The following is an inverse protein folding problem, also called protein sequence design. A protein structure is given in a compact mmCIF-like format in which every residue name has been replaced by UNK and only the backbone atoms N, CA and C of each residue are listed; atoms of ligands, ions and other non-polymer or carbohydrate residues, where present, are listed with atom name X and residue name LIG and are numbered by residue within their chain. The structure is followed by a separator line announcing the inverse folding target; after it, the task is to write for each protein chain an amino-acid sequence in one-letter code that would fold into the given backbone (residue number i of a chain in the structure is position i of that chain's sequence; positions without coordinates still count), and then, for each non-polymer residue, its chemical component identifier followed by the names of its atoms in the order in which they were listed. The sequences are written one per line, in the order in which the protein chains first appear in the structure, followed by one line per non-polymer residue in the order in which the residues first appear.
data_IF_691920143754
#
_entry.id   IF_691920143754
#
_cell.length_a   1.000
_cell.length_b   1.000
_cell.length_c   1.000
_cell.angle_alpha   90.00
_cell.angle_beta   90.00
_cell.angle_gamma   90.00
#
_symmetry.space_group_name_H-M   'P 1'
#
loop_
_entity.id
_entity.type
_entity.pdbx_description
1 polymer ?
#
# COMPACT_ATOMS: atom_id res chain seq x y z
N UNK A 1 -35.63 -8.00 38.95
CA UNK A 1 -35.67 -9.43 38.42
C UNK A 1 -34.59 -9.06 37.16
N UNK A 2 -33.05 -9.67 37.83
CA UNK A 2 -32.07 -9.88 36.81
C UNK A 2 -31.45 -11.06 37.07
N UNK A 3 -31.06 -11.34 35.17
CA UNK A 3 -30.47 -11.95 35.18
C UNK A 3 -29.50 -11.54 34.00
N UNK A 4 -28.37 -12.02 34.69
CA UNK A 4 -26.83 -11.84 34.15
C UNK A 4 -26.76 -12.81 33.48
N UNK A 5 -25.70 -12.60 31.53
CA UNK A 5 -25.19 -13.25 30.79
C UNK A 5 -23.68 -12.85 30.79
N UNK A 6 -22.72 -13.15 31.93
CA UNK A 6 -21.57 -13.06 32.10
C UNK A 6 -21.40 -13.80 30.94
N UNK A 7 -20.57 -13.84 30.04
CA UNK A 7 -19.20 -14.19 29.15
C UNK A 7 -18.24 -13.18 29.57
N UNK A 8 -17.45 -14.10 30.26
CA UNK A 8 -15.87 -12.96 31.15
C UNK A 8 -15.00 -12.88 29.60
N UNK A 9 -14.57 -11.82 29.03
CA UNK A 9 -13.82 -11.47 28.41
C UNK A 9 -12.02 -11.43 28.93
N UNK A 10 -11.29 -11.95 28.88
CA UNK A 10 -10.18 -12.63 29.49
C UNK A 10 -9.82 -11.15 29.49
N UNK A 11 -9.33 -10.23 29.81
CA UNK A 11 -8.78 -8.68 29.94
C UNK A 11 -7.04 -9.26 30.55
N UNK A 12 -6.71 -10.19 30.22
CA UNK A 12 -4.87 -10.18 30.01
C UNK A 12 -4.76 -10.49 28.60
N UNK A 13 -4.79 -11.02 27.90
CA UNK A 13 -4.65 -10.85 26.19
C UNK A 13 -4.54 -9.52 25.58
N UNK A 14 -3.19 -9.11 24.87
CA UNK A 14 -3.19 -7.83 24.73
C UNK A 14 -4.01 -8.02 23.67
N UNK A 15 -4.79 -6.88 23.53
CA UNK A 15 -5.96 -6.72 21.89
C UNK A 15 -5.40 -6.42 20.78
N UNK A 16 -3.60 -6.47 20.66
CA UNK A 16 -3.35 -6.12 19.35
C UNK A 16 -2.84 -7.43 18.27
N UNK A 17 -3.56 -7.90 18.75
CA UNK A 17 -3.02 -9.36 17.52
C UNK A 17 -4.39 -9.94 16.94
N UNK A 18 -5.45 -9.83 17.32
CA UNK A 18 -6.84 -10.24 17.47
C UNK A 18 -7.65 -9.83 16.16
N UNK A 19 -7.46 -8.30 16.07
CA UNK A 19 -7.82 -7.65 14.98
C UNK A 19 -7.46 -7.71 13.62
N UNK A 20 -6.02 -7.97 12.90
CA UNK A 20 -5.53 -8.12 12.00
C UNK A 20 -5.88 -9.86 11.89
N UNK A 21 -6.36 -10.50 12.80
CA UNK A 21 -6.52 -11.91 12.30
C UNK A 21 -8.29 -11.58 11.94
N UNK A 22 -9.10 -11.34 12.39
CA UNK A 22 -10.64 -11.54 12.04
C UNK A 22 -10.93 -11.18 10.53
N UNK A 23 -10.37 -9.98 10.00
CA UNK A 23 -10.55 -9.63 7.96
C UNK A 23 -9.52 -10.23 7.66
N UNK A 24 -8.74 -10.92 7.82
CA UNK A 24 -7.45 -11.61 7.67
C UNK A 24 -7.89 -13.22 7.57
N UNK A 25 -9.03 -13.90 8.74
CA UNK A 25 -8.67 -15.24 8.88
C UNK A 25 -9.71 -15.62 7.26
N UNK A 26 -10.97 -15.12 7.03
CA UNK A 26 -12.12 -15.62 5.91
C UNK A 26 -11.11 -15.59 4.56
N UNK A 27 -10.19 -14.84 4.44
CA UNK A 27 -9.40 -14.74 2.60
C UNK A 27 -8.00 -14.84 3.16
N UNK A 28 -7.13 -15.62 4.01
CA UNK A 28 -6.20 -16.32 3.87
C UNK A 28 -6.02 -17.81 3.20
N UNK A 29 -7.51 -18.20 3.43
CA UNK A 29 -7.24 -19.72 3.43
C UNK A 29 -7.79 -19.96 1.72
N UNK A 30 -8.27 -18.84 1.14
CA UNK A 30 -8.26 -18.74 -0.74
C UNK A 30 -7.00 -18.98 -1.17
N UNK A 31 -6.04 -18.86 -0.60
CA UNK A 31 -4.26 -18.87 -1.34
C UNK A 31 -3.87 -20.25 -1.25
N UNK A 32 -4.10 -21.02 -0.31
CA UNK A 32 -3.49 -22.13 0.16
C UNK A 32 -4.22 -22.93 -1.74
N UNK A 33 -3.21 -23.08 -2.39
CA UNK A 33 -2.84 -23.67 -3.70
C UNK A 33 -3.73 -25.08 -4.12
N UNK A 34 -4.63 -24.74 -5.07
CA UNK A 34 -5.26 -26.16 -5.70
C UNK A 34 -6.02 -27.11 -4.74
N UNK A 35 -6.66 -26.41 -3.74
CA UNK A 35 -7.51 -27.20 -2.97
C UNK A 35 -8.84 -27.17 -3.91
N UNK A 36 -8.98 -28.90 -4.48
CA UNK A 36 -9.82 -28.96 -5.43
C UNK A 36 -11.69 -28.57 -4.83
N UNK A 37 -11.55 -28.19 -3.98
CA UNK A 37 -12.70 -27.34 -3.50
C UNK A 37 -12.98 -26.21 -3.47
N UNK A 38 -12.05 -25.42 -3.58
CA UNK A 38 -11.88 -24.03 -3.62
C UNK A 38 -11.89 -23.97 -5.34
N UNK A 39 -11.55 -24.63 -6.33
CA UNK A 39 -11.80 -24.49 -7.60
C UNK A 39 -12.98 -25.10 -8.25
N UNK A 40 -13.78 -26.15 -7.56
CA UNK A 40 -14.95 -26.65 -7.42
C UNK A 40 -15.99 -25.65 -6.98
N UNK A 41 -15.63 -25.05 -6.14
CA UNK A 41 -16.60 -23.45 -5.86
C UNK A 41 -16.44 -22.48 -6.52
N UNK A 42 -15.28 -22.08 -7.43
CA UNK A 42 -15.30 -21.35 -8.04
C UNK A 42 -15.69 -21.27 -9.29
N UNK A 43 -15.79 -22.65 -9.73
CA UNK A 43 -16.12 -23.02 -11.13
C UNK A 43 -17.49 -23.02 -10.99
N UNK A 44 -18.43 -23.63 -10.26
CA UNK A 44 -19.50 -23.44 -9.77
C UNK A 44 -20.53 -21.88 -9.63
N UNK A 45 -19.51 -21.13 -8.74
CA UNK A 45 -20.07 -19.61 -8.46
C UNK A 45 -19.56 -19.07 -9.92
N UNK A 46 -19.04 -18.93 -10.99
CA UNK A 46 -18.41 -18.65 -12.57
C UNK A 46 -20.35 -19.16 -13.57
N UNK A 47 -20.66 -20.58 -12.95
CA UNK A 47 -21.56 -20.94 -13.74
C UNK A 47 -22.73 -20.55 -13.24
N UNK A 48 -23.26 -20.29 -12.22
CA UNK A 48 -24.30 -19.59 -11.45
C UNK A 48 -24.26 -18.24 -11.86
N UNK A 49 -23.19 -17.59 -11.71
CA UNK A 49 -23.29 -16.17 -12.40
C UNK A 49 -23.83 -16.21 -13.58
N UNK A 50 -22.94 -16.58 -14.65
CA UNK A 50 -23.31 -16.55 -15.81
C UNK A 50 -24.72 -16.98 -16.26
N UNK A 51 -25.43 -18.15 -15.99
CA UNK A 51 -26.84 -18.67 -15.92
C UNK A 51 -27.67 -17.20 -15.57
N UNK A 52 -27.46 -16.87 -14.21
CA UNK A 52 -27.83 -15.42 -13.84
C UNK A 52 -27.90 -14.34 -14.28
N UNK A 53 -26.87 -14.20 -15.04
CA UNK A 53 -26.79 -13.14 -15.91
C UNK A 53 -27.10 -13.23 -17.59
N UNK A 54 -27.43 -14.16 -17.89
CA UNK A 54 -28.66 -15.04 -19.20
C UNK A 54 -30.07 -14.81 -18.82
N UNK A 55 -30.22 -14.30 -17.39
CA UNK A 55 -31.61 -13.94 -17.22
C UNK A 55 -32.32 -12.98 -16.20
N UNK A 56 -33.30 -12.89 -15.80
CA UNK A 56 -34.02 -12.09 -14.93
C UNK A 56 -33.48 -11.50 -14.30
N UNK A 57 -32.31 -11.85 -13.48
CA UNK A 57 -32.03 -11.81 -12.24
C UNK A 57 -30.27 -11.49 -12.15
N UNK A 58 -29.87 -10.90 -13.59
CA UNK A 58 -28.73 -10.61 -14.01
C UNK A 58 -28.35 -9.13 -12.83
N UNK A 59 -29.27 -8.65 -12.50
CA UNK A 59 -29.29 -7.38 -11.94
C UNK A 59 -29.45 -7.45 -10.36
N UNK A 60 -29.70 -8.67 -9.66
CA UNK A 60 -30.16 -8.71 -8.71
C UNK A 60 -28.52 -8.93 -7.41
N UNK A 61 -28.65 -8.00 -6.49
CA UNK A 61 -27.65 -7.97 -5.05
C UNK A 61 -26.80 -9.22 -5.15
N UNK A 62 -27.21 -10.10 -5.06
CA UNK A 62 -26.68 -11.27 -5.23
C UNK A 62 -25.89 -11.94 -6.11
N UNK A 63 -26.25 -11.59 -7.07
CA UNK A 63 -25.55 -11.56 -8.66
C UNK A 63 -24.50 -10.64 -8.75
N UNK A 64 -24.37 -9.72 -7.97
CA UNK A 64 -23.22 -8.61 -7.65
C UNK A 64 -22.61 -8.53 -6.73
N UNK A 65 -22.64 -8.95 -5.71
CA UNK A 65 -22.02 -9.52 -4.97
C UNK A 65 -21.21 -11.01 -5.18
N UNK A 66 -21.93 -11.98 -5.77
CA UNK A 66 -21.11 -12.63 -6.06
C UNK A 66 -19.95 -12.10 -7.31
N UNK A 67 -20.10 -11.50 -8.14
CA UNK A 67 -19.31 -11.03 -8.85
C UNK A 67 -18.08 -10.51 -8.58
N UNK A 68 -18.49 -9.61 -6.76
CA UNK A 68 -17.19 -9.04 -6.34
C UNK A 68 -16.44 -10.33 -5.91
N UNK A 69 -17.23 -11.31 -5.07
CA UNK A 69 -15.93 -12.36 -4.65
C UNK A 69 -15.54 -13.08 -5.80
N UNK A 70 -16.30 -13.03 -7.06
CA UNK A 70 -15.14 -13.44 -7.73
C UNK A 70 -14.29 -13.06 -8.48
N UNK A 71 -14.41 -11.53 -8.27
CA UNK A 71 -12.93 -10.48 -8.68
C UNK A 71 -12.11 -10.30 -7.41
N UNK A 72 -12.44 -10.30 -6.02
CA UNK A 72 -11.60 -10.24 -5.15
C UNK A 72 -10.81 -11.42 -5.13
N UNK A 73 -11.39 -13.27 -5.33
CA UNK A 73 -10.50 -14.15 -5.57
C UNK A 73 -9.69 -14.06 -6.78
N UNK A 74 -9.94 -13.29 -7.96
CA UNK A 74 -9.04 -13.47 -8.79
C UNK A 74 -7.88 -12.54 -8.22
N UNK A 75 -8.19 -11.14 -7.98
CA UNK A 75 -7.22 -10.28 -7.28
C UNK A 75 -6.40 -10.84 -6.31
N UNK A 76 -6.94 -12.26 -5.33
CA UNK A 76 -6.03 -12.66 -3.98
C UNK A 76 -5.17 -13.59 -4.50
N UNK A 77 -5.42 -13.77 -6.26
CA UNK A 77 -4.80 -15.30 -6.55
C UNK A 77 -3.59 -14.42 -7.61
N UNK A 78 -3.27 -12.67 -7.97
CA UNK A 78 -2.40 -11.73 -8.39
C UNK A 78 -3.15 -12.25 -10.22
N UNK A 79 -4.85 -12.63 -10.23
CA UNK A 79 -4.79 -13.07 -11.43
C UNK A 79 -5.70 -11.58 -11.61
N UNK A 80 -5.08 -10.27 -11.67
CA UNK A 80 -5.26 -9.27 -11.85
C UNK A 80 -5.87 -8.54 -13.47
N UNK A 81 -5.88 -9.27 -14.86
CA UNK A 81 -6.03 -9.67 -15.94
C UNK A 81 -8.01 -9.94 -15.64
N UNK A 82 -8.16 -10.89 -15.36
CA UNK A 82 -9.16 -11.63 -14.70
C UNK A 82 -10.07 -10.78 -13.54
N UNK A 83 -9.17 -10.06 -12.67
CA UNK A 83 -10.08 -8.97 -11.65
C UNK A 83 -10.72 -8.08 -12.61
N UNK A 84 -9.73 -7.76 -13.99
CA UNK A 84 -10.37 -6.56 -14.67
C UNK A 84 -11.69 -6.78 -15.20
N UNK A 85 -11.66 -7.94 -15.59
CA UNK A 85 -12.99 -8.46 -16.41
C UNK A 85 -14.48 -8.30 -16.06
N UNK A 86 -14.27 -8.73 -14.51
CA UNK A 86 -15.21 -8.49 -13.00
C UNK A 86 -15.56 -7.35 -12.84
N UNK A 87 -14.56 -6.59 -12.69
CA UNK A 87 -14.61 -5.45 -12.26
C UNK A 87 -15.42 -4.76 -13.49
N UNK A 88 -15.39 -4.70 -14.98
CA UNK A 88 -15.00 -4.08 -16.11
C UNK A 88 -16.85 -4.25 -15.79
N UNK A 89 -17.35 -6.23 -16.04
CA UNK A 89 -18.76 -6.17 -16.17
C UNK A 89 -19.44 -6.03 -14.71
N UNK A 90 -18.91 -5.22 -13.65
CA UNK A 90 -19.39 -4.87 -12.40
C UNK A 90 -19.96 -3.63 -12.93
N UNK A 91 -19.17 -2.50 -13.70
CA UNK A 91 -19.65 -1.47 -13.65
C UNK A 91 -20.75 -1.27 -14.96
N UNK A 92 -20.71 -2.37 -15.58
CA UNK A 92 -21.51 -1.99 -16.83
C UNK A 92 -22.87 -2.31 -16.15
N UNK A 93 -22.78 -3.91 -15.30
CA UNK A 93 -24.42 -4.27 -14.39
C UNK A 93 -24.87 -2.47 -13.71
N UNK A 94 -23.89 -2.30 -13.19
CA UNK A 94 -24.33 -0.98 -12.14
C UNK A 94 -24.72 0.23 -12.96
N UNK A 95 -24.70 0.51 -14.19
CA UNK A 95 -24.73 1.23 -15.17
C UNK A 95 -26.48 1.11 -15.93
N UNK A 96 -26.23 -0.51 -15.37
CA UNK A 96 -27.74 -1.02 -16.50
C UNK A 96 -29.03 -1.19 -15.70
N UNK A 97 -28.57 -1.14 -14.26
CA UNK A 97 -29.32 -0.93 -13.24
C UNK A 97 -29.74 0.39 -12.95
N UNK A 98 -29.91 1.69 -13.39
CA UNK A 98 -29.64 3.09 -13.47
C UNK A 98 -28.51 3.52 -12.97
N UNK A 99 -27.49 3.61 -12.73
CA UNK A 99 -26.52 3.86 -11.79
C UNK A 99 -26.87 3.84 -10.21
N UNK A 100 -26.25 5.15 -9.36
CA UNK A 100 -26.22 5.51 -8.11
C UNK A 100 -27.83 5.19 -7.73
N UNK A 101 -28.99 5.53 -7.98
CA UNK A 101 -29.96 5.79 -8.28
C UNK A 101 -30.60 4.50 -7.95
N UNK A 102 -30.11 3.29 -8.76
CA UNK A 102 -30.85 2.22 -9.23
C UNK A 102 -30.12 1.14 -7.50
N UNK A 103 -29.61 1.93 -6.69
CA UNK A 103 -28.85 1.42 -5.35
C UNK A 103 -29.71 2.01 -4.15
N UNK A 104 -30.47 2.81 -4.21
CA UNK A 104 -31.61 3.40 -2.93
C UNK A 104 -32.03 2.87 -2.07
N UNK A 105 -32.53 1.49 -2.28
CA UNK A 105 -33.14 0.29 -1.33
C UNK A 105 -31.78 -0.45 -0.34
N UNK A 106 -30.68 -0.51 -0.75
CA UNK A 106 -29.28 -0.61 0.05
C UNK A 106 -28.14 0.09 -0.17
N UNK A 107 -28.77 1.01 0.45
CA UNK A 107 -27.50 2.14 0.15
C UNK A 107 -26.26 2.33 0.80
N UNK A 108 -26.07 1.16 2.38
CA UNK A 108 -25.24 1.17 2.66
C UNK A 108 -24.27 -0.16 2.51
N UNK A 109 -24.62 -1.13 1.81
CA UNK A 109 -24.26 -2.49 1.27
C UNK A 109 -23.37 -1.65 -0.05
N UNK A 110 -24.56 -0.64 -1.17
CA UNK A 110 -23.64 -0.65 -2.63
C UNK A 110 -22.65 0.66 -2.30
N UNK A 111 -22.40 1.48 -1.16
CA UNK A 111 -21.73 2.71 -1.26
C UNK A 111 -20.38 1.29 -0.65
N UNK A 112 -20.81 0.68 0.51
CA UNK A 112 -19.18 0.51 0.67
C UNK A 112 -19.06 -1.13 -0.09
N UNK A 113 -19.31 -1.77 -0.46
CA UNK A 113 -18.56 -2.98 -0.86
C UNK A 113 -18.59 -2.77 -2.54
N UNK A 114 -19.65 -2.16 -3.10
CA UNK A 114 -19.63 -2.21 -4.58
C UNK A 114 -19.13 -1.01 -5.37
N UNK A 115 -18.77 -0.14 -4.63
CA UNK A 115 -19.10 1.51 -5.36
C UNK A 115 -17.15 1.96 -4.48
N UNK A 116 -16.87 2.24 -3.72
CA UNK A 116 -15.84 2.58 -2.75
C UNK A 116 -15.00 1.96 -2.27
N UNK A 117 -15.46 0.70 -2.08
CA UNK A 117 -13.84 -0.05 -1.46
C UNK A 117 -13.22 -1.36 -2.40
N UNK A 118 -14.07 -1.65 -2.95
CA UNK A 118 -14.06 -2.88 -4.13
C UNK A 118 -13.63 -2.49 -5.78
N UNK A 119 -13.91 -1.51 -6.23
CA UNK A 119 -13.69 -0.85 -7.24
C UNK A 119 -12.69 -0.33 -7.50
N UNK A 120 -12.64 0.92 -6.84
CA UNK A 120 -11.57 1.89 -6.45
C UNK A 120 -9.91 0.87 -6.12
N UNK A 121 -10.64 0.18 -5.66
CA UNK A 121 -8.74 -0.97 -5.03
C UNK A 121 -8.36 -1.39 -5.86
N UNK A 122 -9.12 -1.99 -6.92
CA UNK A 122 -8.90 -3.12 -7.87
C UNK A 122 -8.46 -2.26 -9.32
N UNK A 123 -9.39 -0.96 -9.31
CA UNK A 123 -8.43 -0.17 -10.29
C UNK A 123 -7.17 0.20 -9.89
N UNK A 124 -6.77 0.63 -8.62
CA UNK A 124 -5.70 1.27 -7.50
C UNK A 124 -4.39 0.14 -8.57
N UNK A 125 -5.22 -0.96 -7.50
CA UNK A 125 -3.64 -2.09 -7.83
C UNK A 125 -3.76 -2.89 -9.36
N UNK A 126 -4.57 -2.73 -10.18
CA UNK A 126 -4.25 -3.20 -11.69
C UNK A 126 -3.92 -1.75 -12.40
N UNK A 127 -3.96 -0.60 -11.58
CA UNK A 127 -3.24 0.79 -12.31
C UNK A 127 -1.38 0.46 -11.81
N UNK A 128 -1.34 0.08 -10.64
CA UNK A 128 0.00 0.15 -10.09
C UNK A 128 0.60 -1.09 -10.62
N UNK A 129 0.05 -2.19 -11.28
CA UNK A 129 0.31 -3.55 -11.44
C UNK A 129 1.35 -2.86 -13.30
N UNK A 130 0.07 -2.86 -14.01
CA UNK A 130 0.12 -2.55 -15.21
C UNK A 130 1.05 -1.28 -15.14
N UNK A 131 0.96 -0.04 -14.93
CA UNK A 131 1.97 0.89 -15.17
C UNK A 131 0.47 2.10 -15.62
N UNK A 132 -0.49 1.84 -15.93
CA UNK A 132 -1.44 2.28 -16.40
C UNK A 132 -2.28 3.83 -15.64
N UNK A 133 -2.78 4.94 -16.29
CA UNK A 133 -3.60 5.38 -15.43
C UNK A 133 -5.15 4.34 -14.96
N UNK A 134 -5.31 5.32 -13.84
CA UNK A 134 -6.95 4.62 -13.48
C UNK A 134 -7.71 5.23 -14.03
N UNK A 135 -9.25 4.18 -13.73
CA UNK A 135 -10.32 4.80 -14.24
C UNK A 135 -11.15 5.20 -13.75
N UNK A 136 -11.15 5.59 -12.46
CA UNK A 136 -11.85 6.62 -11.59
C UNK A 136 -10.94 7.36 -11.05
N UNK A 137 -11.58 8.79 -10.74
CA UNK A 137 -10.43 10.08 -10.21
C UNK A 137 -11.03 10.09 -8.54
N UNK A 138 -9.64 11.16 -8.13
CA UNK A 138 -9.60 10.46 -6.38
C UNK A 138 -10.53 11.81 -5.70
N UNK A 139 -11.23 12.36 -6.96
CA UNK A 139 -12.80 13.05 -6.61
C UNK A 139 -13.65 12.66 -6.42
N UNK A 140 -13.66 10.64 -7.26
CA UNK A 140 -14.49 9.99 -7.06
C UNK A 140 -14.85 9.07 -5.70
N UNK A 141 -13.60 9.50 -4.47
CA UNK A 141 -13.46 8.88 -3.21
C UNK A 141 -14.29 9.78 -2.23
N UNK A 142 -15.20 9.07 -1.56
CA UNK A 142 -15.60 9.64 -0.45
C UNK A 142 -14.28 10.22 0.77
N UNK A 143 -13.03 9.93 0.86
CA UNK A 143 -12.19 10.19 1.61
C UNK A 143 -11.67 10.92 1.75
N UNK A 144 -11.91 12.35 1.31
CA UNK A 144 -11.61 13.72 1.64
C UNK A 144 -11.77 14.27 2.76
N UNK A 145 -12.80 13.84 3.44
CA UNK A 145 -13.70 13.73 5.13
C UNK A 145 -12.18 13.07 5.95
N UNK A 146 -11.51 12.33 5.75
CA UNK A 146 -10.73 11.67 6.75
C UNK A 146 -9.30 12.25 6.38
N UNK A 147 -9.11 12.39 5.32
CA UNK A 147 -8.05 13.30 4.98
C UNK A 147 -8.16 14.59 5.68
N UNK A 148 -8.94 15.43 5.80
CA UNK A 148 -9.55 16.77 6.30
C UNK A 148 -8.98 16.42 7.58
N UNK A 149 -9.45 15.37 7.81
CA UNK A 149 -9.76 15.19 9.95
C UNK A 149 -8.27 14.94 10.26
N UNK A 150 -6.93 14.25 9.66
CA UNK A 150 -6.34 14.39 9.58
C UNK A 150 -5.27 15.59 9.38
N UNK A 151 -5.55 16.16 8.51
CA UNK A 151 -4.70 17.53 8.46
C UNK A 151 -4.78 18.56 9.23
N UNK A 152 -6.34 18.34 9.89
CA UNK A 152 -6.58 18.91 11.05
C UNK A 152 -6.28 18.47 12.58
N UNK A 153 -5.89 17.55 12.75
CA UNK A 153 -5.01 16.49 14.02
C UNK A 153 -3.92 16.95 13.93
N UNK A 154 -3.15 16.96 12.71
CA UNK A 154 -1.45 17.07 12.67
C UNK A 154 -1.31 18.52 11.81
N UNK A 155 -2.19 19.45 12.33
CA UNK A 155 -2.30 21.28 11.69
C UNK A 155 -0.77 21.46 12.08
N UNK A 156 -0.30 21.33 13.12
CA UNK A 156 1.30 22.03 14.00
C UNK A 156 2.44 21.54 13.45
N UNK A 157 2.48 20.27 13.22
CA UNK A 157 3.05 19.17 12.88
C UNK A 157 3.41 19.30 11.32
N UNK A 158 2.18 19.56 10.58
CA UNK A 158 2.54 20.15 9.55
C UNK A 158 3.20 21.31 8.67
N UNK A 159 2.77 22.16 9.67
CA UNK A 159 3.33 23.48 9.28
C UNK A 159 5.10 23.21 9.61
N UNK A 160 5.29 22.55 10.13
CA UNK A 160 6.52 22.60 10.92
C UNK A 160 7.15 21.85 9.78
N UNK A 161 6.99 20.31 9.11
CA UNK A 161 7.38 19.93 8.09
C UNK A 161 7.24 20.85 6.62
N UNK A 162 6.10 21.65 6.51
CA UNK A 162 5.75 22.03 5.32
C UNK A 162 6.94 23.15 5.31
N UNK A 163 7.25 24.02 6.01
CA UNK A 163 8.94 25.26 6.13
C UNK A 163 10.15 24.03 5.96
N UNK A 164 10.17 23.07 6.33
CA UNK A 164 11.25 22.68 6.16
C UNK A 164 12.03 21.99 5.50
N UNK A 165 10.87 21.25 4.96
CA UNK A 165 10.73 20.44 3.54
C UNK A 165 10.52 21.08 2.36
N UNK A 166 10.16 22.56 2.26
CA UNK A 166 9.40 23.15 0.75
C UNK A 166 10.76 24.01 0.82
N UNK A 167 11.39 24.02 1.67
CA UNK A 167 12.70 25.19 1.45
C UNK A 167 13.79 24.11 0.94
N UNK A 168 13.80 22.71 1.57
CA UNK A 168 14.91 21.74 1.43
C UNK A 168 14.53 20.98 0.10
N UNK A 169 13.50 20.30 -0.25
CA UNK A 169 13.38 19.62 -1.07
C UNK A 169 12.58 19.96 -2.66
N UNK A 170 12.63 21.04 -2.60
CA UNK A 170 12.29 22.29 -3.93
C UNK A 170 10.75 20.93 -5.10
N UNK A 171 10.03 20.31 -3.94
CA UNK A 171 8.60 19.60 -4.16
C UNK A 171 8.06 20.61 -4.57
N UNK A 172 7.26 20.11 -6.35
CA UNK A 172 5.98 20.97 -6.26
C UNK A 172 4.95 20.42 -5.23
N UNK A 173 3.80 21.89 -5.73
CA UNK A 173 2.99 21.71 -4.52
C UNK A 173 2.00 20.78 -4.07
N UNK A 174 1.87 19.93 -5.74
CA UNK A 174 0.95 19.13 -5.36
C UNK A 174 1.29 17.62 -4.61
N UNK A 175 2.50 17.43 -5.08
CA UNK A 175 3.39 16.33 -3.97
C UNK A 175 3.34 16.58 -2.79
N UNK A 176 3.76 17.74 -2.69
CA UNK A 176 3.88 18.36 -1.11
C UNK A 176 3.22 17.89 -0.32
N UNK A 177 1.37 17.79 -1.59
CA UNK A 177 0.81 18.27 -0.52
C UNK A 177 0.48 17.07 0.10
N UNK A 178 0.29 15.50 -1.21
CA UNK A 178 0.22 14.21 -0.77
C UNK A 178 1.59 13.89 0.38
N UNK A 179 2.84 14.40 0.03
CA UNK A 179 3.76 13.69 1.47
C UNK A 179 3.16 13.91 2.61
N UNK A 180 2.90 14.99 3.04
CA UNK A 180 2.05 16.05 4.32
C UNK A 180 1.09 15.12 4.60
N UNK A 181 0.25 14.87 3.95
CA UNK A 181 -0.76 13.70 4.13
C UNK A 181 -0.49 12.32 4.43
N UNK A 182 0.38 12.01 3.45
CA UNK A 182 1.34 10.52 4.06
C UNK A 182 2.31 10.39 4.77
N UNK A 183 2.77 11.68 5.05
CA UNK A 183 3.08 11.46 6.90
C UNK A 183 2.08 11.87 8.11
N UNK A 184 1.22 12.65 7.74
CA UNK A 184 -0.33 12.62 8.94
C UNK A 184 -0.29 10.94 9.07
N UNK A 185 -0.74 10.49 8.09
CA UNK A 185 -1.04 8.94 8.18
C UNK A 185 -0.26 7.87 9.23
N UNK A 186 1.12 8.08 8.75
CA UNK A 186 2.46 7.71 9.30
C UNK A 186 2.28 7.77 10.57
N UNK A 187 2.42 9.36 11.04
CA UNK A 187 2.47 9.62 12.21
C UNK A 187 1.12 9.06 13.09
N UNK A 188 0.05 8.80 13.05
CA UNK A 188 -1.55 8.37 13.60
C UNK A 188 -1.18 6.65 13.93
N UNK A 189 -0.70 6.39 12.75
CA UNK A 189 -0.28 4.83 12.61
C UNK A 189 0.65 4.25 13.59
N UNK A 190 1.85 5.10 14.22
CA UNK A 190 2.66 4.63 14.53
C UNK A 190 2.28 5.09 16.33
N UNK A 191 1.36 5.75 16.29
CA UNK A 191 0.44 6.14 17.59
C UNK A 191 1.49 7.33 17.81
N UNK A 192 1.90 8.05 16.85
CA UNK A 192 3.44 9.42 17.78
C UNK A 192 2.17 10.33 18.34
N UNK A 193 1.14 10.58 18.35
CA UNK A 193 0.60 11.47 18.87
C UNK A 193 -0.72 10.71 19.81
N UNK A 194 -1.02 11.06 20.99
CA UNK A 194 -2.69 10.34 21.81
C UNK A 194 -3.33 10.56 21.21
N UNK A 195 -4.25 9.61 20.20
CA UNK A 195 -5.78 9.94 19.34
C UNK A 195 -6.29 8.90 20.14
N UNK A 196 -7.65 10.01 21.38
CA UNK A 196 -8.86 9.21 21.56
C UNK A 196 -9.32 8.15 20.92
N UNK A 197 -9.31 7.99 19.62
CA UNK A 197 -10.01 7.32 18.42
C UNK A 197 -9.44 6.66 17.54
N UNK A 198 -9.61 5.31 17.32
CA UNK A 198 -9.05 4.22 16.52
C UNK A 198 -9.98 4.75 15.46
N UNK A 199 -9.33 4.55 14.28
CA UNK A 199 -9.89 4.51 13.05
C UNK A 199 -10.43 3.43 12.63
N UNK A 200 -11.54 3.08 12.04
CA UNK A 200 -11.93 2.20 11.55
C UNK A 200 -11.40 1.11 9.99
N UNK A 201 -11.79 0.03 10.59
CA UNK A 201 -11.45 -0.31 9.06
C UNK A 201 -11.60 0.44 7.54
N UNK A 202 -12.74 0.56 7.36
CA UNK A 202 -13.10 1.24 5.99
C UNK A 202 -12.38 2.66 5.59
N UNK A 203 -12.97 3.59 7.20
CA UNK A 203 -12.11 4.53 6.40
C UNK A 203 -10.70 4.48 6.60
N UNK A 204 -9.87 3.80 7.25
CA UNK A 204 -8.43 3.42 6.77
C UNK A 204 -8.26 2.99 5.56
N UNK A 205 -9.00 1.83 4.76
CA UNK A 205 -8.61 1.54 3.80
C UNK A 205 -9.05 2.72 2.41
N UNK A 206 -10.43 3.16 2.59
CA UNK A 206 -10.68 4.43 2.11
C UNK A 206 -9.42 5.22 1.92
N UNK A 207 -8.49 5.62 2.74
CA UNK A 207 -7.64 6.95 2.46
C UNK A 207 -6.96 6.25 1.99
N UNK A 208 -6.05 5.32 2.44
CA UNK A 208 -4.99 4.80 1.53
C UNK A 208 -5.33 4.76 0.06
N UNK A 209 -6.66 4.01 -0.60
CA UNK A 209 -6.97 4.01 -1.72
C UNK A 209 -6.70 5.75 -2.16
N UNK A 210 -7.34 6.31 -1.88
CA UNK A 210 -7.75 7.78 -1.83
C UNK A 210 -6.48 8.53 -2.10
N UNK A 211 -5.39 8.26 -1.55
CA UNK A 211 -3.44 8.44 -1.49
C UNK A 211 -3.33 7.89 -2.33
N UNK A 212 -3.95 6.78 -2.99
CA UNK A 212 -3.19 6.28 -4.32
C UNK A 212 -3.04 6.90 -5.75
N UNK A 213 -5.18 6.74 -5.38
CA UNK A 213 -5.30 8.02 -6.66
C UNK A 213 -4.63 9.33 -6.96
N UNK A 214 -4.48 10.06 -5.70
CA UNK A 214 -3.67 11.46 -5.98
C UNK A 214 -2.55 11.36 -6.43
N UNK A 215 -1.37 10.18 -5.97
CA UNK A 215 -0.51 10.38 -6.43
C UNK A 215 0.15 9.79 -7.91
N UNK A 216 -0.87 8.70 -8.40
CA UNK A 216 -1.07 8.40 -10.02
C UNK A 216 -1.35 9.34 -10.71
N UNK A 217 -2.62 10.60 -10.09
CA UNK A 217 -3.30 11.38 -11.09
C UNK A 217 -2.14 12.70 -10.86
N UNK A 218 -1.27 12.61 -10.18
CA UNK A 218 -0.61 13.47 -9.60
C UNK A 218 0.69 13.77 -10.90
N UNK A 219 0.85 12.12 -11.30
CA UNK A 219 1.63 11.65 -11.85
C UNK A 219 1.83 10.31 -12.46
N UNK A 220 1.33 10.13 -13.50
CA UNK A 220 1.20 8.55 -14.09
C UNK A 220 2.80 8.25 -14.64
N UNK A 221 2.89 6.51 -14.33
CA UNK A 221 4.00 6.16 -14.47
C UNK A 221 4.40 6.46 -15.89
N UNK A 222 3.58 6.72 -17.46
CA UNK A 222 4.26 6.87 -18.39
C UNK A 222 4.55 8.55 -18.97
N UNK A 223 4.40 9.71 -17.98
CA UNK A 223 5.10 10.84 -18.35
C UNK A 223 6.10 11.17 -17.89
N UNK A 224 7.34 11.17 -18.64
CA UNK A 224 8.78 11.31 -18.44
C UNK A 224 9.57 13.06 -18.22
N UNK A 225 8.75 13.75 -18.75
CA UNK A 225 9.09 14.89 -19.43
C UNK A 225 9.55 15.87 -18.71
N UNK A 226 9.30 15.98 -17.31
CA UNK A 226 9.21 17.68 -16.39
C UNK A 226 10.08 17.63 -15.45
N UNK A 227 10.03 16.61 -14.66
CA UNK A 227 10.46 16.20 -13.18
C UNK A 227 11.78 16.17 -13.03
N UNK A 228 12.50 16.71 -11.56
CA UNK A 228 13.63 16.22 -11.38
C UNK A 228 13.84 14.96 -10.61
N UNK A 229 14.70 14.59 -10.73
CA UNK A 229 15.15 13.11 -10.16
C UNK A 229 14.86 12.68 -9.04
N UNK A 230 14.80 13.79 -8.13
CA UNK A 230 14.68 14.08 -6.72
C UNK A 230 13.26 13.82 -6.71
N UNK A 231 12.25 14.60 -7.34
CA UNK A 231 10.48 14.39 -7.25
C UNK A 231 10.21 12.87 -7.91
N UNK A 232 10.94 12.81 -8.66
CA UNK A 232 10.79 11.42 -9.28
C UNK A 232 10.84 9.81 -8.44
N UNK A 233 11.98 10.04 -7.45
CA UNK A 233 11.93 9.57 -6.66
C UNK A 233 11.23 8.84 -5.40
N UNK A 234 10.94 10.44 -4.74
CA UNK A 234 9.91 10.66 -3.98
C UNK A 234 8.49 10.40 -4.32
N UNK A 235 8.15 10.69 -5.20
CA UNK A 235 6.76 9.82 -5.65
C UNK A 235 6.50 8.50 -5.74
N UNK A 236 7.95 7.90 -6.56
CA UNK A 236 7.30 6.30 -6.55
C UNK A 236 7.87 5.53 -5.40
N UNK A 237 9.09 6.23 -4.33
CA UNK A 237 8.72 5.57 -3.12
C UNK A 237 7.53 6.01 -2.03
N UNK A 238 6.84 6.92 -2.42
CA UNK A 238 5.86 7.15 -1.57
C UNK A 238 4.33 6.58 -2.21
N UNK A 239 4.47 5.68 -3.48
CA UNK A 239 3.82 4.71 -4.04
C UNK A 239 4.17 3.48 -3.42
N UNK A 240 5.43 3.22 -3.44
CA UNK A 240 5.99 2.27 -2.77
C UNK A 240 5.45 1.98 -1.46
N UNK A 241 5.80 3.07 -0.60
CA UNK A 241 5.46 2.61 0.83
C UNK A 241 3.45 2.50 1.01
N UNK A 242 2.73 3.58 0.35
CA UNK A 242 1.67 3.27 -0.31
C UNK A 242 1.19 1.28 0.20
N UNK A 243 1.86 1.05 -1.40
CA UNK A 243 1.73 -0.07 -1.50
C UNK A 243 1.71 -1.49 -0.43
N UNK A 244 2.73 -1.01 0.67
CA UNK A 244 2.77 -1.76 2.08
C UNK A 244 1.31 -1.97 3.01
N UNK A 245 0.37 -1.41 2.37
CA UNK A 245 -0.86 -1.66 2.69
C UNK A 245 -1.50 -2.24 1.96
N UNK A 246 -1.36 -1.94 0.60
CA UNK A 246 -2.42 -2.87 -0.34
C UNK A 246 -2.18 -4.25 -0.33
N UNK A 247 -1.35 -4.85 0.47
CA UNK A 247 -0.90 -6.50 -0.06
C UNK A 247 -2.02 -6.96 0.33
N UNK A 248 -2.36 -8.24 -0.38
CA UNK A 248 -3.22 -9.22 -0.19
C UNK A 248 -2.83 -9.84 1.32
N UNK A 249 -4.07 -11.17 1.02
CA UNK A 249 -4.33 -11.49 2.45
C UNK A 249 -3.79 -12.59 2.99
N UNK A 250 -2.35 -12.86 2.70
CA UNK A 250 -1.68 -13.59 3.61
C UNK A 250 0.10 -13.36 3.97
N UNK A 251 0.05 -11.72 3.71
CA UNK A 251 1.45 -11.33 4.07
C UNK A 251 2.35 -11.38 3.08
N UNK A 252 2.40 -11.46 1.52
CA UNK A 252 2.85 -11.81 0.70
C UNK A 252 2.43 -10.61 -0.02
N UNK A 253 3.95 -10.26 -0.50
CA UNK A 253 3.71 -8.95 -1.29
C UNK A 253 3.39 -8.91 -2.55
N UNK A 254 2.13 -8.24 -2.95
CA UNK A 254 1.36 -8.97 -4.41
C UNK A 254 2.51 -7.68 -5.33
N UNK A 255 2.89 -8.81 -6.40
CA UNK A 255 3.97 -8.38 -7.04
C UNK A 255 3.42 -7.66 -8.43
N UNK A 256 3.30 -5.92 -8.14
CA UNK A 256 2.93 -4.68 -8.62
C UNK A 256 3.95 -4.05 -9.49
N UNK A 257 4.20 -5.34 -11.03
CA UNK A 257 5.37 -5.25 -11.79
C UNK A 257 5.98 -4.12 -12.11
N UNK A 258 5.36 -3.17 -12.19
CA UNK A 258 5.66 -1.39 -12.74
C UNK A 258 5.85 -0.60 -11.46
N UNK A 259 5.18 -0.83 -10.69
CA UNK A 259 6.05 0.16 -9.32
C UNK A 259 7.50 -0.87 -8.89
N UNK A 260 7.76 -1.76 -8.87
CA UNK A 260 8.64 -2.68 -8.30
C UNK A 260 9.98 -2.12 -9.44
N UNK A 261 9.46 -2.45 -11.16
CA UNK A 261 10.23 -2.25 -11.56
C UNK A 261 10.86 -0.39 -11.91
N UNK A 262 10.15 0.37 -11.69
CA UNK A 262 10.48 1.95 -12.02
C UNK A 262 11.27 1.80 -10.06
N UNK A 263 10.47 1.93 -9.34
CA UNK A 263 11.53 1.84 -8.10
C UNK A 263 12.47 1.25 -8.00
N UNK A 264 13.24 -0.02 -8.40
CA UNK A 264 14.07 -0.26 -8.69
C UNK A 264 15.32 0.59 -9.45
N UNK A 265 14.30 0.74 -10.86
CA UNK A 265 15.04 1.66 -11.85
C UNK A 265 15.83 2.82 -11.37
N UNK A 266 14.74 3.94 -10.56
CA UNK A 266 15.16 4.76 -9.94
C UNK A 266 15.87 5.15 -8.72
N UNK A 267 16.04 3.84 -8.12
CA UNK A 267 16.83 3.88 -6.95
C UNK A 267 18.55 3.54 -7.51
N UNK A 268 18.62 2.94 -8.04
CA UNK A 268 19.86 2.44 -8.95
C UNK A 268 20.76 3.62 -9.44
N UNK A 269 19.56 4.82 -10.35
CA UNK A 269 20.06 5.78 -11.02
C UNK A 269 20.09 7.18 -10.48
N UNK A 270 19.64 6.86 -8.90
CA UNK A 270 19.82 8.15 -7.91
C UNK A 270 21.17 8.70 -8.18
N UNK A 271 21.53 10.03 -7.93
CA UNK A 271 22.77 10.17 -7.38
C UNK A 271 22.97 10.05 -6.15
N UNK A 272 23.92 10.09 -5.18
CA UNK A 272 24.46 10.02 -4.42
C UNK A 272 25.19 10.93 -3.67
N UNK A 273 24.59 12.59 -4.03
CA UNK A 273 25.21 13.59 -4.32
C UNK A 273 23.98 14.83 -2.96
N UNK A 274 24.13 15.30 -2.31
CA UNK A 274 23.80 16.18 -1.61
C UNK A 274 22.64 15.26 -0.15
N UNK A 275 22.85 16.02 0.58
CA UNK A 275 22.91 15.22 2.63
C UNK A 275 21.02 14.69 2.22
N UNK A 276 20.37 15.77 1.61
CA UNK A 276 18.95 15.72 1.41
C UNK A 276 18.70 14.44 0.40
N UNK A 277 19.05 14.41 -0.71
CA UNK A 277 18.86 13.31 -1.46
C UNK A 277 19.47 11.86 -0.95
N UNK A 278 20.66 12.04 -0.20
CA UNK A 278 21.46 10.90 0.14
C UNK A 278 19.90 10.40 0.89
N UNK A 279 19.50 10.90 1.73
CA UNK A 279 18.26 10.62 2.84
C UNK A 279 17.20 9.75 1.74
N UNK A 280 16.56 10.19 1.29
CA UNK A 280 15.80 10.00 0.72
C UNK A 280 15.84 8.79 -0.66
N UNK A 281 17.46 8.82 -0.89
CA UNK A 281 17.98 7.23 -1.88
C UNK A 281 17.73 6.00 -0.19
N UNK A 282 18.41 6.50 0.73
CA UNK A 282 17.77 5.64 1.92
C UNK A 282 16.65 5.14 2.27
N UNK A 283 16.02 6.09 2.33
CA UNK A 283 14.27 5.58 2.86
C UNK A 283 13.83 5.38 1.80
N UNK A 284 14.17 5.64 0.44
CA UNK A 284 13.30 4.58 -0.62
C UNK A 284 14.17 3.32 -1.27
N UNK A 285 15.16 3.10 -0.58
CA UNK A 285 16.12 1.54 -0.72
C UNK A 285 15.07 0.55 0.28
N UNK A 286 14.94 1.25 1.84
CA UNK A 286 14.13 0.67 2.74
C UNK A 286 12.89 0.36 2.08
N UNK A 287 12.26 0.89 2.04
CA UNK A 287 10.89 1.04 1.63
C UNK A 287 10.85 0.11 -0.14
N UNK A 288 11.49 -0.18 -0.90
CA UNK A 288 12.26 -0.66 -1.73
C UNK A 288 12.38 -2.20 -1.49
N UNK A 289 13.24 -2.68 -0.21
CA UNK A 289 13.31 -3.83 0.12
C UNK A 289 11.81 -4.65 0.85
N UNK A 290 10.95 -3.66 0.97
CA UNK A 290 9.62 -4.00 1.55
C UNK A 290 8.86 -3.79 0.42
N UNK A 291 8.36 -3.99 -0.76
CA UNK A 291 7.62 -4.08 -1.75
C UNK A 291 8.30 -4.79 -2.70
N UNK A 292 9.72 -4.95 -2.75
CA UNK A 292 10.52 -6.19 -3.18
C UNK A 292 10.79 -7.48 -2.84
N UNK A 293 10.38 -7.55 -1.35
CA UNK A 293 10.82 -9.04 -0.74
C UNK A 293 10.53 -9.85 -1.26
N UNK A 294 10.31 -10.80 -2.47
CA UNK A 294 10.65 -12.14 -2.66
C UNK A 294 11.85 -12.68 -2.38
N UNK A 295 11.77 -13.86 -2.13
CA UNK A 295 12.97 -14.41 -1.64
C UNK A 295 14.53 -14.24 -2.69
N UNK A 296 14.40 -13.77 -3.64
CA UNK A 296 15.55 -13.89 -4.55
C UNK A 296 16.14 -12.56 -5.37
N UNK A 297 15.14 -11.24 -5.01
CA UNK A 297 15.43 -9.98 -5.56
C UNK A 297 16.14 -8.82 -4.22
N UNK A 298 16.85 -9.71 -3.72
CA UNK A 298 17.24 -8.19 -1.97
C UNK A 298 18.41 -7.80 -2.67
N UNK A 299 19.65 -8.74 -3.12
CA UNK A 299 20.66 -8.76 -3.89
C UNK A 299 21.34 -7.59 -3.96
N UNK A 300 20.59 -6.84 -5.20
CA UNK A 300 21.00 -5.35 -5.55
C UNK A 300 20.72 -4.09 -4.56
N UNK A 301 19.66 -4.45 -3.76
CA UNK A 301 19.54 -3.04 -2.60
C UNK A 301 20.74 -3.35 -1.69
N UNK A 302 21.25 -4.46 -1.76
CA UNK A 302 22.40 -4.26 -0.67
C UNK A 302 23.58 -3.37 -1.08
N UNK A 303 24.32 -3.55 -2.20
CA UNK A 303 25.32 -2.61 -2.59
C UNK A 303 24.95 -1.29 -2.75
N UNK A 304 23.59 -0.69 -2.44
CA UNK A 304 23.25 0.81 -2.78
C UNK A 304 22.88 1.36 -1.16
N UNK A 305 22.73 -0.06 -0.64
CA UNK A 305 22.25 0.47 1.16
C UNK A 305 23.54 1.32 1.56
N UNK A 306 24.76 0.05 1.49
CA UNK A 306 26.52 0.62 1.47
C UNK A 306 26.72 1.60 1.12
N UNK A 307 26.56 1.67 0.40
CA UNK A 307 27.42 3.13 -0.61
C UNK A 307 26.25 4.37 0.09
N UNK A 308 25.21 4.38 0.14
CA UNK A 308 24.11 5.72 0.66
C UNK A 308 24.57 5.50 2.28
N UNK A 309 25.02 4.60 3.11
CA UNK A 309 25.21 4.71 4.46
C UNK A 309 26.42 5.18 4.63
N UNK A 310 27.40 4.74 3.93
CA UNK A 310 29.05 5.63 3.78
C UNK A 310 28.59 6.94 3.63
N UNK A 311 27.68 7.75 2.73
CA UNK A 311 27.92 8.64 2.46
C UNK A 311 26.93 9.45 3.54
N UNK A 312 26.29 9.21 4.04
CA UNK A 312 25.58 9.39 5.36
C UNK A 312 26.45 9.42 6.59
N UNK A 313 27.35 9.10 6.39
CA UNK A 313 27.96 8.46 7.84
C UNK A 313 27.56 7.78 8.77
N UNK A 314 26.50 6.72 8.51
CA UNK A 314 25.74 5.68 9.30
C UNK A 314 26.70 4.42 9.19
N UNK A 315 26.86 4.26 10.87
CA UNK A 315 26.88 2.62 11.22
C UNK A 315 26.42 2.33 11.72
N UNK A 316 25.37 2.89 12.35
CA UNK A 316 24.52 2.03 13.12
C UNK A 316 23.27 2.46 12.93
N UNK A 317 22.10 1.25 13.05
CA UNK A 317 20.40 1.63 12.96
C UNK A 317 20.02 2.32 13.73
N UNK A 318 20.72 2.96 14.76
CA UNK A 318 20.32 4.71 15.21
C UNK A 318 20.08 5.58 14.36
N UNK A 319 21.02 5.58 13.47
CA UNK A 319 21.21 7.17 12.31
C UNK A 319 20.36 6.28 11.08
N UNK A 320 19.89 5.45 11.16
CA UNK A 320 18.84 5.21 9.89
C UNK A 320 17.25 5.64 10.22
N UNK A 321 17.06 5.27 11.84
CA UNK A 321 16.33 5.62 12.14
C UNK A 321 15.98 7.31 12.30
N UNK A 322 17.03 7.80 12.97
CA UNK A 322 16.94 9.61 12.80
C UNK A 322 16.52 9.91 11.35
N UNK A 323 17.16 9.37 10.26
CA UNK A 323 16.87 9.70 8.72
C UNK A 323 15.35 9.38 8.81
N UNK A 324 14.53 8.25 8.91
CA UNK A 324 13.43 7.40 8.75
C UNK A 324 12.45 8.64 9.49
N UNK A 325 12.81 8.91 10.70
CA UNK A 325 11.69 10.63 10.90
C UNK A 325 11.38 11.61 10.26
N UNK A 326 12.04 12.13 9.16
CA UNK A 326 12.09 13.18 8.25
C UNK A 326 10.62 12.19 6.66
N UNK A 327 10.68 11.19 6.90
CA UNK A 327 9.70 10.49 5.91
C UNK A 327 8.54 9.41 6.70
N UNK A 328 7.67 8.84 5.55
CA UNK A 328 6.62 8.27 6.40
C UNK A 328 7.43 6.67 6.74
N UNK A 329 6.94 6.29 7.85
CA UNK A 329 7.78 5.54 7.90
C UNK A 329 6.76 5.28 9.25
N UNK A 330 6.83 3.49 9.77
CA UNK A 330 5.97 3.11 10.63
C UNK A 330 6.43 1.78 11.40
N UNK A 331 7.39 2.25 12.39
CA UNK A 331 7.95 0.95 12.87
C UNK A 331 7.57 -0.10 12.80
N UNK A 332 6.49 -0.08 13.22
CA UNK A 332 5.42 -1.88 13.68
C UNK A 332 5.26 -2.52 12.57
N UNK A 333 5.25 -2.06 11.23
CA UNK A 333 4.91 -2.45 9.80
C UNK A 333 6.80 -2.82 9.15
N UNK A 334 7.06 -1.63 9.33
CA UNK A 334 8.50 -1.60 8.19
C UNK A 334 9.97 -2.05 9.62
N UNK A 335 9.93 -2.05 10.22
CA UNK A 335 11.20 -1.89 11.09
C UNK A 335 12.13 -4.03 10.77
N UNK A 336 11.27 -4.59 10.85
CA UNK A 336 11.84 -6.32 10.68
C UNK A 336 12.16 -6.42 9.97
N UNK A 337 11.71 -6.20 8.51
CA UNK A 337 12.17 -6.49 7.36
C UNK A 337 13.36 -5.67 6.74
N UNK A 338 13.39 -3.82 6.95
CA UNK A 338 14.07 -3.11 7.14
C UNK A 338 15.31 -3.51 7.91
N UNK A 339 15.40 -3.86 9.34
CA UNK A 339 16.58 -4.22 10.13
C UNK A 339 17.70 -5.53 9.45
N UNK A 340 16.50 -6.51 8.78
CA UNK A 340 17.01 -7.22 8.37
C UNK A 340 18.43 -7.25 7.20
N UNK A 341 17.18 -6.42 6.42
CA UNK A 341 18.37 -5.43 5.36
C UNK A 341 19.29 -4.53 5.65
N UNK A 342 19.24 -4.21 6.47
CA UNK A 342 20.50 -3.52 6.89
C UNK A 342 21.77 -4.10 7.73
N UNK A 343 20.97 -5.57 8.27
CA UNK A 343 22.21 -6.26 9.01
C UNK A 343 22.86 -7.31 7.88
N UNK A 344 22.17 -7.51 6.53
CA UNK A 344 22.93 -7.97 5.51
C UNK A 344 23.74 -7.25 4.93
N UNK A 345 23.84 -5.54 4.36
CA UNK A 345 24.69 -4.58 4.23
C UNK A 345 25.74 -4.49 4.78
N UNK A 346 25.91 -4.97 6.58
CA UNK A 346 26.67 -4.89 6.82
C UNK A 346 27.39 -6.02 7.15
N UNK A 347 26.72 -7.10 7.12
CA UNK A 347 27.88 -8.28 7.03
C UNK A 347 28.28 -8.81 5.80
N UNK A 348 27.96 -8.40 4.42
CA UNK A 348 28.90 -8.19 3.53
C UNK A 348 29.69 -7.15 3.10
N UNK A 349 29.40 -5.94 4.19
CA UNK A 349 30.58 -5.25 4.51
C UNK A 349 31.80 -5.59 4.91
N UNK A 350 31.62 -6.35 6.19
CA UNK A 350 32.33 -7.26 6.96
C UNK A 350 33.34 -8.16 5.64
N UNK A 351 32.58 -9.15 5.27
CA UNK A 351 33.37 -9.81 4.28
C UNK A 351 34.25 -9.42 3.42
N UNK A 352 33.93 -7.94 2.79
CA UNK A 352 34.88 -7.45 1.52
C UNK A 352 36.03 -6.90 2.28
N UNK A 353 36.03 -6.09 3.96
CA UNK A 353 37.08 -5.79 4.47
C UNK A 353 37.76 -7.14 5.00
N UNK A 354 37.78 -7.76 5.32
CA UNK A 354 38.51 -8.73 5.69
C UNK A 354 39.19 -9.51 4.30
N UNK A 355 38.18 -9.79 3.01
CA UNK A 355 39.08 -9.77 1.79
C UNK A 355 39.95 -9.02 1.21
N UNK A 356 39.63 -7.60 0.88
CA UNK A 356 40.41 -6.52 1.12
C UNK A 356 41.85 -6.21 1.94
N UNK A 357 41.59 -7.03 3.29
CA UNK A 357 42.88 -6.77 4.11
C UNK A 357 43.71 -8.04 3.73
N UNK A 358 42.86 -9.27 3.71
CA UNK A 358 43.92 -10.89 3.33
C UNK A 358 44.62 -10.48 2.14
N UNK A 359 44.33 -9.48 1.01
CA UNK A 359 44.75 -9.34 -0.03
C UNK A 359 45.85 -8.19 -0.29
N UNK A 360 45.78 -7.31 0.92
CA UNK A 360 47.04 -6.42 0.97
C UNK A 360 47.90 -7.12 1.93
N UNK A 361 47.98 -8.49 2.82
CA UNK A 361 49.05 -8.76 3.34
C UNK A 361 49.78 -9.62 2.63
N UNK A 362 49.53 -10.00 1.26
CA UNK A 362 49.65 -11.37 0.44
C UNK A 362 50.88 -10.37 -0.96
#
# INVERSE_FOLDING_TARGET
MSEDLGGRIDTRIPVRSMWVQNTFTNEASARSGTDPEILRHFSRSLHLVNERLSGRHALDNSTLIAIVGLSQFERVQDNYEEALVHVQGLNRLALLRGGIAGFRDHPALMQKLFRQVFSHRTDLEIALYFGTATTFRAEDLPSQSVTLWLRNLYKKDRQSYYKSQKLALGLDDSLQAIFLDIMSLAAFISGRTPCPTKLQIYPFHDMIIFLGFRLLETRPFNQAELTTTYQSLMHLALIGFLTTFLRGLAGRASNFKAVTSSLRKAILEAPIEGYHFQKLVLWSALIGGHVLFNQNDEHWLVPRLVEVSYALNIDAWSGVEEVLIEFPWIPSIHNQKAKRLWNMSKEGCFERKITAEMISWG
#
